data_IF_566860102306
#
_entry.id   IF_566860102306
#
_cell.length_a   1.000
_cell.length_b   1.000
_cell.length_c   1.000
_cell.angle_alpha   90.00
_cell.angle_beta   90.00
_cell.angle_gamma   90.00
#
_symmetry.space_group_name_H-M   'P 1'
#
loop_
_entity.id
_entity.type
_entity.pdbx_description
1 polymer ?
#
# COMPACT_ATOMS: atom_id res chain seq x y z
N UNK A 1 4.23 -22.85 21.88
CA UNK A 1 4.63 -21.73 21.34
C UNK A 1 3.86 -20.99 21.03
N UNK A 2 4.32 -19.63 21.21
CA UNK A 2 3.37 -18.17 20.51
C UNK A 2 3.58 -17.15 20.80
N UNK A 3 5.11 -16.93 21.25
CA UNK A 3 5.50 -15.69 21.44
C UNK A 3 5.06 -14.45 21.28
N UNK A 4 5.05 -14.25 20.02
CA UNK A 4 4.67 -13.22 18.90
C UNK A 4 3.40 -12.77 18.79
N UNK A 5 2.78 -11.82 18.57
CA UNK A 5 1.29 -11.58 18.32
C UNK A 5 1.00 -10.95 16.53
N UNK A 6 2.30 -10.87 16.39
CA UNK A 6 2.95 -9.74 15.15
C UNK A 6 3.90 -10.19 14.55
N UNK A 7 4.26 -10.35 13.27
CA UNK A 7 5.21 -10.20 12.76
C UNK A 7 5.08 -9.59 11.32
N UNK A 8 6.12 -8.42 11.67
CA UNK A 8 6.22 -7.83 10.30
C UNK A 8 7.54 -8.53 9.37
N UNK A 9 6.89 -8.46 8.11
CA UNK A 9 8.03 -9.20 7.24
C UNK A 9 8.08 -8.30 5.84
N UNK A 10 9.32 -7.94 5.01
CA UNK A 10 9.41 -7.92 3.62
C UNK A 10 9.54 -8.65 2.92
N UNK A 11 8.53 -8.31 1.94
CA UNK A 11 8.09 -8.93 0.57
C UNK A 11 8.78 -9.74 0.05
N UNK A 12 10.10 -9.22 -0.12
CA UNK A 12 11.11 -10.32 -0.76
C UNK A 12 11.94 -11.51 -0.07
N UNK A 13 11.17 -11.24 1.36
CA UNK A 13 11.34 -13.03 2.36
C UNK A 13 10.50 -13.96 1.78
N UNK A 14 9.50 -13.86 0.67
CA UNK A 14 8.85 -14.56 0.44
C UNK A 14 9.40 -15.73 -0.29
N UNK A 15 10.57 -15.06 -1.16
CA UNK A 15 11.42 -15.51 -2.00
C UNK A 15 12.20 -16.69 -1.19
N UNK A 16 12.74 -16.47 -0.16
CA UNK A 16 13.14 -17.92 0.55
C UNK A 16 12.14 -19.02 0.99
N UNK A 17 12.52 -20.16 0.29
CA UNK A 17 11.71 -21.48 0.59
C UNK A 17 11.74 -22.13 2.32
N UNK A 18 12.76 -21.91 2.67
CA UNK A 18 13.66 -21.53 4.38
C UNK A 18 11.88 -21.08 4.44
N UNK A 19 11.63 -20.28 4.76
CA UNK A 19 11.01 -18.56 5.41
C UNK A 19 9.78 -19.35 5.03
N UNK A 20 8.87 -19.95 3.76
CA UNK A 20 7.54 -20.07 3.33
C UNK A 20 7.62 -21.48 4.23
N UNK A 21 8.22 -22.49 4.02
CA UNK A 21 8.61 -23.95 5.11
C UNK A 21 7.89 -23.89 6.12
N UNK A 22 8.53 -22.66 6.97
CA UNK A 22 8.57 -22.16 8.20
C UNK A 22 6.89 -21.62 8.77
N UNK A 23 6.21 -20.62 7.69
CA UNK A 23 5.40 -20.31 7.85
C UNK A 23 3.63 -21.24 7.70
N UNK A 24 3.86 -21.95 6.65
CA UNK A 24 3.48 -23.13 6.36
C UNK A 24 2.79 -24.07 7.87
N UNK A 25 3.93 -24.39 8.61
CA UNK A 25 3.71 -24.81 10.18
C UNK A 25 3.23 -24.10 10.59
N UNK A 26 3.20 -22.63 10.59
CA UNK A 26 2.75 -21.80 11.27
C UNK A 26 1.47 -21.77 10.79
N UNK A 27 0.17 -21.46 12.64
CA UNK A 27 -1.28 -21.62 12.59
C UNK A 27 -1.55 -19.76 11.88
N UNK A 28 -1.33 -19.61 11.25
CA UNK A 28 -1.59 -17.88 10.83
C UNK A 28 -3.25 -17.51 10.23
N UNK A 29 -3.76 -16.90 11.29
CA UNK A 29 -5.09 -16.44 11.15
C UNK A 29 -5.36 -15.72 9.94
N UNK A 30 -4.46 -14.58 9.93
CA UNK A 30 -4.29 -13.42 9.50
C UNK A 30 -3.07 -12.95 8.62
N UNK A 31 -3.29 -12.38 7.19
CA UNK A 31 -2.65 -11.31 6.52
C UNK A 31 -2.96 -10.11 6.38
N UNK A 32 -2.06 -9.51 6.80
CA UNK A 32 -2.39 -7.64 6.82
C UNK A 32 -1.21 -7.45 5.29
N UNK A 33 -1.64 -7.11 4.12
CA UNK A 33 -0.86 -6.50 3.25
C UNK A 33 -0.89 -4.55 3.36
N UNK A 34 0.43 -4.66 3.65
CA UNK A 34 0.56 -3.28 4.18
C UNK A 34 0.96 -2.54 2.66
N UNK A 35 0.50 -0.76 2.47
CA UNK A 35 1.11 -0.34 0.70
C UNK A 35 0.71 -1.66 -0.50
N UNK A 36 -0.65 -2.15 -0.20
CA UNK A 36 -0.66 -2.92 -1.15
C UNK A 36 -1.06 -2.59 -2.83
N UNK A 37 -0.65 -0.78 -2.86
CA UNK A 37 -0.94 -0.27 -4.03
C UNK A 37 0.65 -1.03 -4.98
N UNK A 38 1.55 -1.42 -4.20
CA UNK A 38 2.94 -1.88 -4.72
C UNK A 38 2.34 -3.18 -5.24
N UNK A 39 1.38 -3.45 -5.31
CA UNK A 39 0.86 -4.79 -6.16
C UNK A 39 0.83 -4.49 -7.69
N UNK A 40 0.27 -3.09 -8.22
CA UNK A 40 -0.14 -3.03 -9.31
C UNK A 40 1.02 -2.38 -10.46
N UNK A 41 1.18 -2.67 -11.47
CA UNK A 41 1.92 -1.82 -12.15
C UNK A 41 1.77 -0.40 -12.78
N UNK A 42 0.57 -0.38 -12.03
CA UNK A 42 -0.09 1.18 -13.01
C UNK A 42 -0.06 1.85 -11.36
N UNK A 43 0.34 1.37 -10.00
CA UNK A 43 0.52 1.94 -8.87
C UNK A 43 1.53 2.69 -9.05
N UNK A 44 2.28 3.80 -7.74
CA UNK A 44 3.29 5.04 -8.07
C UNK A 44 5.13 4.22 -7.38
N UNK A 45 4.50 3.20 -7.11
CA UNK A 45 5.75 1.84 -6.39
C UNK A 45 5.78 0.75 -6.58
N UNK A 46 5.74 0.17 -8.19
CA UNK A 46 5.19 -1.24 -8.26
C UNK A 46 6.67 -2.25 -7.58
N UNK A 47 6.53 -3.21 -7.09
CA UNK A 47 7.34 -4.06 -6.29
C UNK A 47 7.36 -5.06 -6.89
N UNK A 48 7.57 -5.78 -7.56
CA UNK A 48 7.56 -7.50 -8.47
C UNK A 48 7.58 -8.28 -6.96
N UNK A 49 8.08 -8.26 -6.37
CA UNK A 49 8.02 -9.00 -4.58
C UNK A 49 6.54 -9.23 -3.76
N UNK A 50 6.12 -8.55 -4.28
CA UNK A 50 4.36 -8.15 -3.97
C UNK A 50 3.90 -8.50 -4.75
N UNK A 51 3.85 -9.10 -5.40
CA UNK A 51 3.33 -10.56 -6.51
C UNK A 51 3.22 -11.97 -6.10
N UNK A 52 4.42 -12.15 -4.82
CA UNK A 52 4.10 -13.48 -4.96
C UNK A 52 3.76 -13.39 -3.07
N UNK A 53 2.76 -12.66 -3.09
CA UNK A 53 2.16 -12.85 -1.56
C UNK A 53 1.26 -13.87 -2.57
N UNK A 54 0.68 -13.87 -3.23
CA UNK A 54 -0.78 -14.40 -3.56
C UNK A 54 -0.45 -15.82 -3.78
N UNK A 55 0.64 -16.30 -4.08
CA UNK A 55 1.33 -18.07 -3.82
C UNK A 55 1.25 -18.36 -2.86
N UNK A 56 2.18 -17.50 -1.61
CA UNK A 56 1.93 -18.01 -0.24
C UNK A 56 0.37 -17.60 0.09
N UNK A 57 -0.34 -17.13 -0.61
CA UNK A 57 -1.82 -17.61 -0.14
C UNK A 57 -2.27 -18.92 -0.26
N UNK A 58 -1.95 -19.09 -1.74
CA UNK A 58 -2.29 -21.04 -1.98
C UNK A 58 -1.82 -21.99 -1.02
N UNK A 59 -0.25 -21.47 -0.72
CA UNK A 59 0.37 -22.68 -0.11
C UNK A 59 0.27 -22.92 1.59
N UNK A 60 0.06 -21.54 1.96
CA UNK A 60 -0.48 -21.96 3.46
C UNK A 60 -1.80 -22.96 3.70
N UNK A 61 -1.77 -23.88 4.72
CA UNK A 61 -2.55 -25.03 4.91
C UNK A 61 -3.92 -24.72 5.27
N UNK A 62 -4.16 -23.82 5.97
CA UNK A 62 -6.01 -22.96 5.80
C UNK A 62 -5.55 -21.73 5.41
N UNK A 63 -6.63 -21.16 4.65
CA UNK A 63 -6.68 -19.72 4.20
C UNK A 63 -6.96 -18.72 5.33
N UNK A 64 -5.80 -18.18 5.88
CA UNK A 64 -5.94 -16.75 6.31
C UNK A 64 -7.11 -15.69 5.81
N UNK A 65 -7.27 -15.21 6.90
CA UNK A 65 -8.04 -13.10 6.52
C UNK A 65 -6.88 -12.78 5.59
N UNK A 66 -7.22 -12.03 4.35
CA UNK A 66 -6.26 -11.25 4.20
C UNK A 66 -7.39 -10.23 3.93
N UNK A 67 -5.95 -8.52 4.60
CA UNK A 67 -6.42 -7.30 4.82
C UNK A 67 -5.61 -6.60 3.93
N UNK A 68 -5.93 -6.06 3.23
CA UNK A 68 -5.31 -4.67 1.95
C UNK A 68 -5.54 -3.74 2.50
N UNK A 69 -4.40 -3.01 2.76
CA UNK A 69 -3.97 -1.81 2.78
C UNK A 69 -3.33 -0.90 2.34
N UNK A 70 -3.76 -0.16 1.74
CA UNK A 70 -3.11 1.88 0.95
C UNK A 70 -3.95 2.88 1.45
N UNK A 71 -3.03 4.22 1.23
CA UNK A 71 -3.46 5.80 1.21
C UNK A 71 -3.89 5.71 -0.50
N UNK A 72 -3.11 5.19 -1.23
CA UNK A 72 -3.92 5.89 -2.21
C UNK A 72 -4.05 4.65 -3.38
N UNK A 73 -5.06 4.61 -4.29
CA UNK A 73 -5.26 3.73 -5.22
C UNK A 73 -6.37 3.87 -5.93
N UNK A 74 -5.88 4.14 -7.40
CA UNK A 74 -7.07 4.10 -8.61
C UNK A 74 -7.93 3.82 -8.84
N UNK A 75 -8.86 3.34 -9.41
CA UNK A 75 -10.04 2.56 -9.54
C UNK A 75 -9.08 1.44 -10.38
N UNK A 76 -8.72 1.43 -11.20
CA UNK A 76 -7.22 0.01 -11.85
C UNK A 76 -6.52 -0.38 -10.85
N UNK A 77 -5.88 0.09 -10.02
CA UNK A 77 -5.13 -0.43 -8.54
C UNK A 77 -5.65 -1.03 -7.99
N UNK A 78 -6.60 -0.30 -7.67
CA UNK A 78 -8.11 -1.29 -6.70
C UNK A 78 -8.37 -2.31 -7.41
N UNK A 79 -8.66 -2.32 -8.48
CA UNK A 79 -8.76 -3.48 -9.38
C UNK A 79 -8.33 -4.44 -9.23
N UNK A 80 -6.60 -4.08 -10.28
CA UNK A 80 -5.02 -5.16 -9.80
C UNK A 80 -5.27 -5.63 -8.32
N UNK A 81 -5.46 -5.04 -7.14
CA UNK A 81 -5.15 -5.50 -5.92
C UNK A 81 -5.94 -6.82 -5.76
N UNK A 82 -7.22 -6.37 -5.64
CA UNK A 82 -8.35 -7.44 -5.70
C UNK A 82 -8.54 -7.99 -6.54
N UNK A 83 -7.81 -8.78 -7.48
CA UNK A 83 -7.77 -9.48 -8.80
C UNK A 83 -6.39 -10.31 -8.28
N UNK A 84 -5.40 -9.99 -7.41
CA UNK A 84 -4.08 -10.47 -7.31
C UNK A 84 -4.16 -11.24 -6.23
N UNK A 85 -5.08 -10.59 -5.00
CA UNK A 85 -5.01 -11.29 -3.65
C UNK A 85 -6.90 -11.78 -3.19
N UNK A 86 -7.09 -12.15 -4.54
CA UNK A 86 -8.20 -12.98 -4.47
C UNK A 86 -9.62 -12.30 -3.39
N UNK A 87 -9.50 -10.48 -3.27
CA UNK A 87 -10.56 -10.05 -2.52
C UNK A 87 -11.75 -9.25 -3.48
N UNK A 88 -12.58 -9.65 -3.34
CA UNK A 88 -14.39 -10.13 -3.96
C UNK A 88 -14.14 -7.60 -3.25
N UNK A 89 -14.67 -7.18 -4.78
CA UNK A 89 -14.78 -5.91 -4.63
C UNK A 89 -16.37 -5.35 -3.78
N UNK A 90 -17.08 -5.81 -3.53
CA UNK A 90 -17.58 -5.79 -2.13
C UNK A 90 -17.40 -5.74 -0.71
N UNK A 91 -16.62 -6.50 -0.60
CA UNK A 91 -15.69 -6.37 0.39
C UNK A 91 -14.43 -4.82 0.45
N UNK A 92 -14.13 -4.39 -0.66
CA UNK A 92 -13.65 -3.20 -0.43
C UNK A 92 -14.24 -1.55 0.19
N UNK A 93 -13.40 -0.99 0.76
CA UNK A 93 -14.16 -0.14 1.48
C UNK A 93 -13.09 0.83 1.14
N UNK A 94 -13.55 2.29 1.08
CA UNK A 94 -13.21 3.36 0.21
C UNK A 94 -13.87 4.98 1.25
N UNK A 95 -12.65 5.48 1.74
CA UNK A 95 -12.55 6.94 2.47
C UNK A 95 -12.77 8.14 1.37
N UNK A 96 -12.81 8.90 1.72
CA UNK A 96 -13.11 9.94 1.30
C UNK A 96 -11.10 10.61 1.65
N UNK A 97 -10.65 10.76 0.47
CA UNK A 97 -9.00 11.33 -0.01
C UNK A 97 -9.15 13.06 0.89
N UNK A 98 -10.33 13.31 0.49
CA UNK A 98 -10.49 15.10 0.43
C UNK A 98 -9.87 15.53 1.98
N UNK A 99 -9.10 16.52 2.04
CA UNK A 99 -8.33 16.87 3.12
C UNK A 99 -9.12 18.85 2.76
N UNK A 100 -9.70 19.20 3.78
CA UNK A 100 -10.39 20.64 3.99
C UNK A 100 -9.21 21.76 3.94
N UNK A 101 -8.15 21.66 5.05
CA UNK A 101 -7.42 21.84 5.34
C UNK A 101 -6.01 22.47 3.81
N UNK A 102 -6.14 21.66 2.70
CA UNK A 102 -5.28 21.32 2.07
C UNK A 102 -5.79 22.50 0.34
N UNK A 103 -5.30 23.72 -0.15
CA UNK A 103 -5.51 24.25 -1.11
C UNK A 103 -4.86 23.59 -2.16
N UNK A 104 -5.60 23.94 -3.13
CA UNK A 104 -4.60 23.53 -4.82
C UNK A 104 -4.56 24.58 -5.66
N UNK A 105 -3.83 24.96 -6.09
CA UNK A 105 -3.58 26.03 -7.11
C UNK A 105 -2.31 26.12 -7.98
N UNK A 106 -2.72 26.46 -9.57
CA UNK A 106 -1.74 26.20 -10.53
C UNK A 106 -1.47 27.27 -10.88
N UNK A 107 -0.23 27.95 -11.15
CA UNK A 107 0.09 29.18 -11.91
C UNK A 107 1.05 29.08 -13.12
N UNK A 108 0.38 29.67 -13.88
CA UNK A 108 1.18 29.59 -15.43
C UNK A 108 2.24 30.59 -16.33
N UNK A 109 3.35 30.52 -16.49
CA UNK A 109 3.90 31.71 -17.02
C UNK A 109 4.24 33.07 -15.99
N UNK A 110 5.10 32.37 -14.99
CA UNK A 110 5.45 33.12 -14.07
C UNK A 110 7.20 32.98 -13.59
N UNK A 111 8.48 33.65 -13.87
CA UNK A 111 9.37 33.12 -13.33
C UNK A 111 9.33 32.62 -11.92
N UNK A 112 9.34 31.05 -12.50
CA UNK A 112 9.75 30.04 -10.93
C UNK A 112 10.69 30.70 -9.70
N UNK A 113 11.26 31.12 -9.81
CA UNK A 113 12.59 31.16 -8.59
C UNK A 113 11.77 33.03 -8.36
N UNK A 114 11.14 33.47 -8.64
CA UNK A 114 10.92 35.26 -8.50
C UNK A 114 9.47 34.75 -7.80
N UNK A 115 8.71 33.96 -8.55
CA UNK A 115 7.44 33.35 -7.76
C UNK A 115 7.49 32.40 -6.31
N UNK A 116 8.43 31.97 -6.72
CA UNK A 116 8.90 30.97 -5.41
C UNK A 116 9.26 31.30 -3.48
N UNK A 117 9.99 32.81 -4.28
CA UNK A 117 10.44 33.59 -3.34
C UNK A 117 9.85 34.51 -2.54
N UNK A 118 8.69 35.35 -3.54
CA UNK A 118 7.87 36.09 -2.97
C UNK A 118 7.12 35.01 -2.19
N UNK A 119 6.01 33.90 -2.96
CA UNK A 119 5.56 32.84 -2.21
C UNK A 119 6.16 32.61 -0.49
N UNK A 120 7.23 32.45 -0.57
CA UNK A 120 7.33 31.87 0.78
C UNK A 120 7.55 32.89 1.97
N UNK A 121 8.21 34.54 1.07
CA UNK A 121 7.96 35.89 2.02
C UNK A 121 6.88 36.04 2.36
N UNK A 122 5.45 36.02 1.92
CA UNK A 122 4.23 35.92 2.10
C UNK A 122 3.70 35.43 3.10
N UNK A 123 4.02 34.07 3.04
CA UNK A 123 3.58 32.72 3.84
C UNK A 123 4.38 32.39 4.98
N UNK A 124 5.54 33.28 5.47
CA UNK A 124 6.45 33.24 6.57
C UNK A 124 5.40 32.40 8.11
N UNK A 125 4.54 33.13 8.33
CA UNK A 125 3.53 32.60 9.59
C UNK A 125 2.83 31.41 9.19
N UNK A 126 2.26 30.95 8.23
CA UNK A 126 1.85 29.58 7.66
C UNK A 126 2.66 28.52 7.87
N UNK A 127 1.78 27.45 8.36
CA UNK A 127 2.32 26.09 8.72
C UNK A 127 2.39 25.73 7.13
N UNK A 128 3.72 25.21 6.74
CA UNK A 128 3.54 24.24 5.01
C UNK A 128 3.15 22.80 5.35
#
# INVERSE_FOLDING_TARGET
QGHYKLLYVAPERLDSMEFVDQLIDMKIPMIAIDEAHCISQWGHDFRPSYLHIHRILDYLPAKPLVLALTATATPQVREDICNTLGINQENTIMTTFERENLSFSVIKGQDRNAYLADYIRRNQKESG
#
